data_IF_944659177519
#
_entry.id   IF_944659177519
#
_cell.length_a   1.000
_cell.length_b   1.000
_cell.length_c   1.000
_cell.angle_alpha   90.00
_cell.angle_beta   90.00
_cell.angle_gamma   90.00
#
_symmetry.space_group_name_H-M   'P 1'
#
loop_
_entity.id
_entity.type
_entity.pdbx_description
1 polymer ?
#
# COMPACT_ATOMS: atom_id res chain seq x y z
N UNK A 1 4.54 10.31 -7.39
CA UNK A 1 5.43 11.11 -8.28
C UNK A 1 6.36 10.56 -9.02
N UNK A 2 7.08 9.35 -8.40
CA UNK A 2 8.09 8.48 -9.10
C UNK A 2 7.67 7.93 -9.71
N UNK A 3 6.40 6.61 -9.95
CA UNK A 3 6.36 5.78 -10.62
C UNK A 3 5.00 7.03 -12.10
N UNK A 4 4.83 7.78 -11.67
CA UNK A 4 3.65 8.60 -12.57
C UNK A 4 4.65 9.68 -13.60
N UNK A 5 5.77 10.04 -13.37
CA UNK A 5 6.72 11.19 -13.67
C UNK A 5 8.21 10.41 -14.44
N UNK A 6 8.65 9.18 -14.21
CA UNK A 6 9.81 8.65 -13.99
C UNK A 6 10.56 8.91 -12.65
N UNK A 7 11.81 8.32 -12.93
CA UNK A 7 12.33 8.41 -11.57
C UNK A 7 13.74 7.65 -11.85
N UNK A 8 15.25 8.23 -11.33
CA UNK A 8 16.28 7.74 -11.75
C UNK A 8 16.63 6.71 -10.70
N UNK A 9 16.99 5.18 -10.80
CA UNK A 9 17.36 4.11 -9.95
C UNK A 9 18.82 3.33 -10.14
N UNK A 10 19.73 3.72 -9.09
CA UNK A 10 21.22 3.40 -9.73
C UNK A 10 21.82 4.22 -11.32
N UNK A 11 21.25 5.19 -11.31
CA UNK A 11 22.07 6.29 -12.18
C UNK A 11 21.37 5.77 -13.67
N UNK A 12 20.36 4.82 -13.39
CA UNK A 12 19.39 4.80 -14.95
C UNK A 12 18.54 5.52 -14.76
N UNK A 13 18.10 6.36 -15.83
CA UNK A 13 16.18 6.96 -16.01
C UNK A 13 15.57 5.90 -15.98
N UNK A 14 14.10 6.06 -15.71
CA UNK A 14 13.34 4.62 -15.49
C UNK A 14 12.58 5.87 -16.12
N UNK A 15 11.58 5.13 -17.19
CA UNK A 15 10.70 5.61 -17.86
C UNK A 15 9.14 5.56 -17.11
N UNK A 16 8.06 6.58 -17.02
CA UNK A 16 6.95 5.94 -16.72
C UNK A 16 6.70 4.43 -16.90
N UNK A 17 6.10 3.77 -16.73
CA UNK A 17 5.15 2.17 -17.07
C UNK A 17 3.89 2.59 -17.86
N UNK A 18 4.58 1.87 -19.24
CA UNK A 18 3.26 1.30 -20.23
C UNK A 18 2.50 0.48 -19.61
N UNK A 19 2.32 -0.06 -18.26
CA UNK A 19 1.01 -1.04 -18.26
C UNK A 19 1.54 -1.18 -16.61
N UNK A 20 -0.14 -2.14 -16.00
CA UNK A 20 -0.31 -2.06 -14.96
C UNK A 20 1.08 -3.31 -14.26
N UNK A 21 1.70 -4.52 -14.79
CA UNK A 21 2.73 -4.97 -14.39
C UNK A 21 3.80 -4.20 -14.55
N UNK A 22 4.33 -3.58 -15.49
CA UNK A 22 5.97 -2.77 -15.29
C UNK A 22 5.65 -2.11 -14.30
N UNK A 23 4.42 -1.33 -13.51
CA UNK A 23 4.25 -0.04 -12.84
C UNK A 23 4.81 -0.97 -11.07
N UNK A 24 3.91 -2.21 -10.67
CA UNK A 24 4.52 -3.14 -9.92
C UNK A 24 5.77 -3.56 -10.00
N UNK A 25 6.58 -4.21 -10.99
CA UNK A 25 7.96 -4.44 -10.65
C UNK A 25 8.54 -3.22 -10.55
N UNK A 26 8.27 -1.51 -11.24
CA UNK A 26 8.93 -0.57 -10.66
C UNK A 26 8.92 -0.07 -9.32
N UNK A 27 7.64 -0.17 -9.22
CA UNK A 27 7.36 0.29 -7.64
C UNK A 27 8.14 -0.77 -6.70
N UNK A 28 8.30 -2.53 -6.92
CA UNK A 28 8.96 -3.09 -6.08
C UNK A 28 10.85 -2.41 -5.95
N UNK A 29 11.19 -2.12 -7.06
CA UNK A 29 12.34 -1.39 -7.16
C UNK A 29 12.47 -0.20 -6.10
N UNK A 30 11.90 1.01 -6.74
CA UNK A 30 11.89 1.95 -5.57
C UNK A 30 11.12 1.31 -4.00
N UNK A 31 11.00 0.57 -3.99
CA UNK A 31 10.71 0.24 -2.60
C UNK A 31 12.03 -0.37 -2.16
N UNK A 32 13.29 -1.10 -2.60
CA UNK A 32 13.91 -1.79 -2.70
C UNK A 32 15.12 -0.71 -2.51
N UNK A 33 15.03 0.08 -3.02
CA UNK A 33 16.22 1.25 -3.03
C UNK A 33 15.94 2.04 -1.93
N UNK A 34 14.70 2.66 -1.72
CA UNK A 34 14.15 3.49 -0.45
C UNK A 34 14.84 2.43 1.07
N UNK A 35 14.31 1.42 1.04
CA UNK A 35 14.09 0.50 2.24
C UNK A 35 16.23 0.38 2.38
N UNK A 36 17.21 0.43 1.32
CA UNK A 36 18.39 0.19 1.74
C UNK A 36 18.83 1.37 1.91
N UNK A 37 18.34 2.37 1.70
CA UNK A 37 18.78 4.32 2.13
C UNK A 37 18.26 5.09 3.27
N UNK A 38 16.55 4.13 3.61
CA UNK A 38 16.03 4.93 4.78
C UNK A 38 15.95 3.96 6.17
N UNK A 39 16.01 4.16 7.47
CA UNK A 39 15.84 3.65 8.50
C UNK A 39 14.37 3.93 8.52
N UNK A 40 14.05 2.45 9.21
CA UNK A 40 12.79 2.29 9.87
C UNK A 40 11.59 1.67 8.27
N UNK A 41 10.48 1.55 8.68
CA UNK A 41 9.18 1.19 7.50
C UNK A 41 8.81 2.20 6.89
N UNK A 42 8.55 1.79 5.61
CA UNK A 42 7.81 2.47 4.87
C UNK A 42 6.20 1.91 4.39
N UNK A 43 5.38 3.33 3.86
CA UNK A 43 4.39 3.08 3.92
C UNK A 43 4.19 3.52 2.57
N UNK A 44 3.17 2.48 1.64
CA UNK A 44 3.03 2.98 0.29
C UNK A 44 1.14 2.81 0.36
N UNK A 45 0.81 3.50 -0.72
CA UNK A 45 -0.73 3.59 -0.69
C UNK A 45 -0.83 2.59 -2.51
N UNK A 46 -1.75 1.62 -2.30
CA UNK A 46 -2.17 0.94 -3.82
C UNK A 46 -3.25 2.05 -4.97
N UNK A 47 -3.25 3.18 -4.51
CA UNK A 47 -3.72 4.29 -5.38
C UNK A 47 -2.70 4.89 -6.34
N UNK A 48 -1.40 4.52 -5.77
CA UNK A 48 -0.31 4.95 -7.02
C UNK A 48 -0.37 3.89 -8.26
N UNK A 49 -1.01 2.53 -7.85
CA UNK A 49 -0.72 1.76 -9.03
C UNK A 49 -2.21 2.24 -9.77
N UNK A 50 -3.14 2.68 -9.02
CA UNK A 50 -4.67 2.41 -10.14
C UNK A 50 -4.33 3.02 -11.40
N UNK A 51 -4.02 4.37 -11.51
CA UNK A 51 -3.72 4.58 -13.01
C UNK A 51 -3.23 3.96 -13.91
N UNK A 52 -2.44 3.18 -13.88
CA UNK A 52 -2.02 1.91 -14.64
C UNK A 52 -2.85 0.58 -14.80
N UNK A 53 -3.52 0.70 -14.08
CA UNK A 53 -5.16 -0.53 -14.56
C UNK A 53 -5.50 -0.09 -15.45
N UNK A 54 -6.00 1.24 -15.96
CA UNK A 54 -6.48 2.36 -17.06
C UNK A 54 -5.56 1.95 -18.34
N UNK A 55 -4.03 2.40 -18.31
CA UNK A 55 -3.24 2.03 -19.13
C UNK A 55 -3.01 0.66 -19.70
N UNK A 56 -3.32 -0.61 -18.64
CA UNK A 56 -3.03 -1.79 -19.34
C UNK A 56 -4.54 -2.18 -20.19
N UNK A 57 -5.79 -1.80 -19.73
CA UNK A 57 -6.82 -1.76 -19.85
C UNK A 57 -7.26 -1.70 -21.45
N UNK A 58 -6.21 -0.12 -21.59
CA UNK A 58 -6.73 0.52 -23.16
C UNK A 58 -5.87 -0.26 -24.03
N UNK A 59 -4.19 -0.33 -23.81
CA UNK A 59 -3.38 -1.22 -24.08
C UNK A 59 -4.27 -3.12 -24.73
N UNK A 60 -4.81 -3.46 -23.62
CA UNK A 60 -5.28 -5.03 -24.06
C UNK A 60 -6.40 -4.91 -24.93
N UNK A 61 -7.46 -3.50 -24.88
CA UNK A 61 -8.66 -3.36 -25.86
C UNK A 61 -8.02 -3.16 -26.95
N UNK A 62 -6.73 -2.75 -27.38
CA UNK A 62 -6.54 -2.29 -28.74
C UNK A 62 -5.42 -3.89 -29.19
N UNK A 63 -4.75 -4.46 -28.52
CA UNK A 63 -4.19 -5.89 -29.12
C UNK A 63 -5.41 -6.58 -29.38
N UNK A 64 -6.50 -7.06 -28.25
CA UNK A 64 -8.10 -7.67 -28.43
C UNK A 64 -8.81 -7.52 -30.31
N UNK A 65 -9.19 -5.79 -30.36
CA UNK A 65 -9.42 -5.43 -31.33
C UNK A 65 -8.90 -6.10 -32.68
N UNK A 66 -7.04 -5.47 -32.53
CA UNK A 66 -6.24 -6.36 -33.58
C UNK A 66 -6.21 -7.62 -33.95
N UNK A 67 -6.37 -8.71 -32.69
CA UNK A 67 -6.63 -9.96 -33.06
C UNK A 67 -7.76 -10.46 -33.71
N UNK A 68 -9.05 -9.91 -32.90
CA UNK A 68 -10.39 -9.58 -34.20
C UNK A 68 -10.73 -9.12 -34.97
N UNK A 69 -9.55 -9.03 -36.05
CA UNK A 69 -10.26 -8.02 -36.85
C UNK A 69 -10.35 -9.06 -37.99
N UNK A 70 -11.91 -8.73 -39.20
CA UNK A 70 -12.13 -9.58 -39.83
C UNK A 70 -12.49 -10.95 -38.90
N UNK A 71 -12.55 -11.52 -37.60
CA UNK A 71 -13.33 -12.16 -37.16
C UNK A 71 -15.07 -11.49 -36.57
N UNK A 72 -16.38 -12.77 -36.80
CA UNK A 72 -17.32 -12.22 -36.29
C UNK A 72 -17.62 -12.76 -35.01
N UNK A 73 -16.68 -11.34 -33.52
CA UNK A 73 -17.28 -11.59 -32.70
C UNK A 73 -17.52 -10.63 -32.16
N UNK A 74 -18.73 -10.71 -31.33
CA UNK A 74 -19.44 -9.51 -30.63
C UNK A 74 -18.17 -8.78 -29.74
N UNK A 75 -18.83 -7.02 -29.73
CA UNK A 75 -18.36 -6.38 -28.89
C UNK A 75 -18.22 -6.55 -27.39
N UNK A 76 -19.67 -7.63 -26.74
CA UNK A 76 -19.64 -7.89 -25.18
C UNK A 76 -18.30 -8.96 -25.34
N UNK A 77 -18.59 -10.04 -26.10
CA UNK A 77 -17.44 -10.84 -25.74
C UNK A 77 -15.88 -10.55 -25.94
N UNK A 78 -15.79 -9.16 -27.09
CA UNK A 78 -14.40 -8.41 -27.06
C UNK A 78 -13.94 -7.82 -25.27
N UNK A 79 -15.00 -7.20 -25.11
CA UNK A 79 -15.05 -6.69 -23.93
C UNK A 79 -15.00 -8.01 -22.43
N UNK A 80 -15.47 -8.74 -22.40
CA UNK A 80 -15.24 -10.05 -21.51
C UNK A 80 -13.59 -10.46 -22.10
N UNK A 81 -13.35 -10.73 -22.97
CA UNK A 81 -11.85 -11.28 -23.05
C UNK A 81 -10.74 -9.90 -22.77
N UNK A 82 -11.62 -8.41 -23.09
CA UNK A 82 -10.51 -7.23 -22.29
C UNK A 82 -10.25 -7.89 -20.60
N UNK A 83 -11.67 -7.79 -19.77
CA UNK A 83 -11.47 -8.09 -18.46
C UNK A 83 -11.14 -9.33 -18.10
N UNK A 84 -11.06 -10.19 -18.63
CA UNK A 84 -10.50 -11.64 -18.04
C UNK A 84 -9.03 -11.54 -18.57
N UNK A 85 -8.43 -10.67 -19.44
CA UNK A 85 -6.81 -10.55 -19.42
C UNK A 85 -6.26 -9.23 -18.59
N UNK A 86 -6.99 -8.42 -18.43
CA UNK A 86 -7.05 -7.29 -17.39
C UNK A 86 -6.97 -7.72 -15.67
N UNK A 87 -7.87 -8.83 -15.32
CA UNK A 87 -7.35 -9.50 -14.13
C UNK A 87 -6.46 -10.29 -14.25
N UNK A 88 -6.31 -11.22 -14.97
CA UNK A 88 -4.85 -11.78 -15.33
C UNK A 88 -3.67 -10.65 -15.05
N UNK A 89 -3.68 -9.91 -15.32
CA UNK A 89 -2.29 -8.94 -15.50
C UNK A 89 -1.90 -8.43 -13.59
N UNK A 90 -3.48 -7.87 -13.56
CA UNK A 90 -3.12 -7.60 -12.19
C UNK A 90 -2.96 -8.71 -11.09
N UNK A 91 -3.89 -9.97 -11.40
CA UNK A 91 -3.02 -10.75 -10.68
C UNK A 91 -1.59 -11.05 -10.31
N UNK A 92 -0.80 -11.11 -11.75
CA UNK A 92 0.40 -11.10 -11.65
C UNK A 92 0.90 -9.98 -11.03
N UNK A 93 0.89 -8.52 -11.29
CA UNK A 93 1.32 -7.42 -11.16
C UNK A 93 1.08 -7.74 -9.40
N UNK A 94 -0.04 -7.82 -8.55
CA UNK A 94 0.28 -8.07 -7.39
C UNK A 94 1.33 -9.07 -6.85
N UNK A 95 0.97 -10.33 -7.21
CA UNK A 95 1.75 -11.83 -6.68
C UNK A 95 3.07 -10.84 -7.07
N UNK A 96 3.88 -10.29 -8.00
CA UNK A 96 4.95 -9.60 -8.61
C UNK A 96 5.61 -8.45 -6.97
N UNK A 97 4.63 -7.94 -6.44
CA UNK A 97 4.89 -6.66 -5.28
C UNK A 97 4.94 -7.85 -4.03
N UNK A 98 3.85 -9.28 -3.94
CA UNK A 98 4.09 -9.76 -2.77
C UNK A 98 5.30 -10.69 -2.79
N UNK A 99 6.02 -11.14 -4.35
CA UNK A 99 7.01 -12.19 -3.83
C UNK A 99 8.05 -11.39 -3.85
N UNK A 100 8.12 -10.24 -4.39
CA UNK A 100 9.19 -9.60 -4.26
C UNK A 100 9.37 -8.81 -2.87
N UNK A 101 8.56 -8.19 -2.29
CA UNK A 101 8.60 -7.81 -0.98
C UNK A 101 9.16 -8.89 0.22
N UNK A 102 8.90 -10.41 -0.32
CA UNK A 102 9.01 -11.29 0.95
C UNK A 102 10.21 -11.73 0.24
N UNK A 103 10.99 -11.88 -1.04
CA UNK A 103 12.06 -12.15 -1.14
C UNK A 103 13.20 -10.88 -1.07
N UNK A 104 13.20 -10.05 -0.91
CA UNK A 104 13.63 -8.92 -0.93
C UNK A 104 14.81 -9.03 0.26
N UNK A 105 15.52 -8.58 0.15
CA UNK A 105 17.11 -8.33 1.38
C UNK A 105 17.38 -7.48 0.88
N UNK A 106 17.36 -5.84 1.82
CA UNK A 106 18.28 -4.67 1.41
C UNK A 106 19.83 -4.95 1.60
N UNK A 107 20.66 -3.99 1.66
CA UNK A 107 22.00 -3.75 2.00
C UNK A 107 22.37 -4.02 2.92
N UNK A 108 22.05 -3.95 4.22
CA UNK A 108 22.06 -3.70 5.38
C UNK A 108 21.33 -5.71 6.00
N UNK A 109 21.23 -6.37 5.12
CA UNK A 109 20.64 -7.56 5.67
C UNK A 109 18.76 -7.93 6.32
N UNK A 110 18.01 -6.85 5.46
CA UNK A 110 16.91 -6.88 6.60
C UNK A 110 16.15 -6.87 5.51
N UNK A 111 14.70 -7.34 5.85
CA UNK A 111 14.09 -7.60 4.63
C UNK A 111 13.35 -6.23 4.78
N UNK A 112 12.36 -5.82 3.80
CA UNK A 112 11.65 -4.24 3.46
C UNK A 112 10.90 -4.89 4.70
N UNK A 113 10.84 -3.63 6.06
CA UNK A 113 9.18 -2.95 6.43
C UNK A 113 8.22 -2.06 5.89
N UNK A 114 7.60 -3.41 5.10
CA UNK A 114 6.54 -2.65 4.02
C UNK A 114 5.38 -2.64 4.46
N UNK A 115 4.19 -1.20 4.69
CA UNK A 115 3.04 -1.20 5.00
C UNK A 115 2.30 -0.77 3.49
N UNK A 116 1.29 -1.63 3.10
CA UNK A 116 0.78 -1.92 2.27
C UNK A 116 -1.21 -0.82 2.40
N UNK A 117 -1.10 0.54 1.88
CA UNK A 117 -2.20 1.31 2.24
C UNK A 117 -3.18 0.71 1.39
N UNK A 118 -4.48 0.62 1.81
CA UNK A 118 -6.50 0.59 1.10
C UNK A 118 -7.11 0.95 1.57
N UNK A 119 -7.26 2.16 0.83
CA UNK A 119 -7.71 3.63 1.35
C UNK A 119 -8.19 3.85 0.01
N UNK A 120 -9.68 3.24 -0.75
CA UNK A 120 -10.52 3.90 -1.65
C UNK A 120 -10.84 5.34 -1.98
N UNK A 121 -11.05 6.17 -0.51
CA UNK A 121 -11.18 7.63 -0.63
C UNK A 121 -9.76 8.32 -1.20
N UNK A 122 -8.42 8.03 -1.66
CA UNK A 122 -7.65 8.44 -2.01
C UNK A 122 -8.02 8.48 -3.99
N UNK A 123 -8.67 7.70 -4.12
CA UNK A 123 -8.65 7.94 -5.61
C UNK A 123 -9.37 9.41 -6.09
N UNK A 124 -8.94 10.28 -7.37
CA UNK A 124 -9.28 11.03 -7.54
C UNK A 124 -10.43 11.03 -8.54
N UNK A 125 -11.25 10.01 -9.19
CA UNK A 125 -12.57 9.78 -9.76
C UNK A 125 -13.21 8.49 -9.61
N UNK A 126 -14.04 8.33 -9.69
CA UNK A 126 -14.80 7.36 -10.04
C UNK A 126 -14.45 6.05 -10.64
N UNK A 127 -13.52 5.93 -11.95
CA UNK A 127 -12.95 4.84 -12.74
C UNK A 127 -11.31 4.80 -12.31
N UNK A 128 -10.59 5.61 -11.30
CA UNK A 128 -9.11 5.62 -10.70
C UNK A 128 -9.92 4.36 -9.16
N UNK A 129 -11.34 4.81 -8.91
CA UNK A 129 -11.75 3.88 -7.46
C UNK A 129 -11.92 2.71 -7.66
N UNK A 130 -12.80 2.49 -8.97
CA UNK A 130 -12.86 1.11 -9.07
C UNK A 130 -11.86 0.51 -9.49
N UNK A 131 -11.07 0.30 -10.23
CA UNK A 131 -9.75 -0.06 -10.52
C UNK A 131 -8.53 0.15 -9.23
N UNK A 132 -8.57 0.96 -8.41
CA UNK A 132 -8.37 0.30 -7.35
C UNK A 132 -9.11 -0.54 -6.20
N UNK A 133 -10.13 -0.65 -6.51
CA UNK A 133 -11.12 -1.52 -5.41
C UNK A 133 -10.38 -2.95 -5.96
N UNK A 134 -10.14 -2.86 -7.80
CA UNK A 134 -9.90 -4.33 -8.20
C UNK A 134 -7.93 -5.05 -7.63
N UNK A 135 -7.76 -4.13 -7.66
CA UNK A 135 -5.67 -4.51 -6.74
C UNK A 135 -6.25 -4.44 -5.47
N UNK A 136 -7.22 -3.83 -4.82
CA UNK A 136 -7.06 -4.58 -3.53
C UNK A 136 -7.85 -5.45 -2.98
N UNK A 137 -8.63 -6.02 -4.23
CA UNK A 137 -9.27 -7.44 -4.07
C UNK A 137 -8.52 -8.41 -4.11
N UNK A 138 -7.93 -8.42 -4.97
CA UNK A 138 -6.54 -8.87 -5.39
C UNK A 138 -5.78 -9.20 -4.62
N UNK A 139 -5.20 -8.12 -3.81
CA UNK A 139 -3.98 -8.02 -2.68
C UNK A 139 -4.42 -8.75 -1.70
N UNK A 140 -5.71 -8.93 -1.27
CA UNK A 140 -6.64 -9.35 -0.10
C UNK A 140 -6.78 -11.16 -0.62
N UNK A 141 -6.92 -11.45 -1.53
CA UNK A 141 -7.16 -12.51 -2.17
C UNK A 141 -6.00 -13.54 -2.18
N UNK A 142 -5.09 -12.61 -2.57
CA UNK A 142 -3.57 -13.49 -2.60
C UNK A 142 -2.90 -13.53 -0.89
N UNK A 143 -3.45 -12.37 -0.17
CA UNK A 143 -2.89 -12.72 1.36
C UNK A 143 -3.61 -13.80 1.78
N UNK A 144 -5.17 -14.03 1.48
CA UNK A 144 -5.75 -15.04 2.28
C UNK A 144 -5.43 -16.54 2.01
N UNK A 145 -4.84 -16.34 0.12
CA UNK A 145 -3.77 -17.74 0.25
C UNK A 145 -2.46 -17.93 1.21
N UNK A 146 -2.13 -16.82 0.67
CA UNK A 146 -0.21 -16.92 2.01
C UNK A 146 0.71 -17.48 1.12
N UNK A 147 1.64 -17.42 1.25
CA UNK A 147 2.92 -18.03 0.41
C UNK A 147 3.23 -19.31 0.75
N UNK A 148 3.94 -20.05 -0.22
CA UNK A 148 4.52 -20.97 0.35
C UNK A 148 5.97 -21.08 0.80
N UNK A 149 5.75 -21.52 1.79
CA UNK A 149 7.33 -22.08 2.93
C UNK A 149 8.18 -23.00 2.24
N UNK A 150 9.31 -23.58 2.28
CA UNK A 150 10.33 -24.31 1.64
C UNK A 150 9.72 -25.61 2.11
N UNK A 151 9.03 -25.96 3.09
CA UNK A 151 8.39 -27.25 2.92
C UNK A 151 6.91 -27.05 2.45
N UNK A 152 6.54 -26.50 1.84
CA UNK A 152 5.29 -26.25 0.64
C UNK A 152 4.03 -26.02 1.22
N UNK A 153 4.56 -25.97 2.87
CA UNK A 153 3.14 -24.98 3.58
C UNK A 153 2.64 -23.95 3.61
N UNK A 154 1.77 -23.57 3.05
CA UNK A 154 1.12 -22.24 3.08
C UNK A 154 0.77 -21.33 4.28
N UNK A 155 1.71 -20.49 4.51
CA UNK A 155 1.55 -19.07 5.57
C UNK A 155 1.62 -18.10 5.05
N UNK A 156 1.54 -17.29 6.12
CA UNK A 156 0.79 -15.70 6.28
C UNK A 156 2.50 -15.29 5.89
N UNK A 157 2.81 -14.52 5.43
CA UNK A 157 3.79 -14.19 5.01
C UNK A 157 4.46 -12.45 6.27
N UNK A 158 5.48 -12.33 7.21
CA UNK A 158 5.31 -10.97 7.36
C UNK A 158 5.06 -9.73 7.29
N UNK A 159 5.81 -9.55 5.65
CA UNK A 159 5.46 -8.45 4.69
C UNK A 159 4.71 -8.89 3.55
N UNK A 160 4.37 -7.65 2.86
CA UNK A 160 3.93 -6.30 3.25
C UNK A 160 2.90 -6.34 4.67
N UNK A 161 2.92 -5.62 5.63
CA UNK A 161 1.93 -5.43 6.29
C UNK A 161 0.58 -4.70 5.45
N UNK A 162 -0.91 -5.13 6.00
CA UNK A 162 -1.61 -4.39 4.99
C UNK A 162 -2.81 -3.60 5.79
N UNK A 163 -2.95 -2.32 5.38
CA UNK A 163 -3.81 -1.44 6.05
C UNK A 163 -5.21 -1.08 5.34
N UNK A 164 -6.43 -1.46 5.74
CA UNK A 164 -8.32 -1.52 4.75
C UNK A 164 -8.55 -0.36 5.58
N UNK A 165 -8.90 0.59 5.16
CA UNK A 165 -9.58 1.79 5.23
C UNK A 165 -10.95 1.37 5.15
N UNK A 166 -11.43 1.63 6.54
CA UNK A 166 -13.22 1.16 6.56
C UNK A 166 -14.15 2.70 6.03
N UNK A 167 -14.59 2.71 4.78
CA UNK A 167 -15.52 3.97 4.86
C UNK A 167 -16.73 3.59 4.59
N UNK A 168 -17.71 4.96 4.19
CA UNK A 168 -18.90 4.94 3.84
C UNK A 168 -19.58 4.05 2.95
N UNK A 169 -18.54 3.48 1.81
CA UNK A 169 -18.88 3.00 1.07
C UNK A 169 -18.48 1.30 1.03
N UNK A 170 -18.06 1.12 1.66
CA UNK A 170 -17.64 -0.36 2.11
C UNK A 170 -18.19 -0.78 3.15
N UNK A 171 -18.33 -0.20 3.89
CA UNK A 171 -18.89 -0.66 5.74
C UNK A 171 -20.03 -1.22 5.70
N UNK A 172 -21.27 -0.78 4.92
CA UNK A 172 -22.43 -1.57 5.21
C UNK A 172 -23.17 -2.40 3.96
N UNK A 173 -23.36 -3.54 4.54
CA UNK A 173 -24.26 -4.35 3.41
C UNK A 173 -25.02 -3.60 2.77
N UNK A 174 -24.88 -3.84 1.23
CA UNK A 174 -25.79 -3.44 -0.07
C UNK A 174 -24.65 -2.32 -0.66
N UNK A 175 -23.53 -1.54 -0.15
CA UNK A 175 -22.61 -0.57 -0.69
C UNK A 175 -21.85 -1.20 -1.53
N UNK A 176 -21.36 -0.19 -2.68
CA UNK A 176 -20.44 -0.33 -3.66
C UNK A 176 -19.38 -1.49 -3.79
N UNK A 177 -19.30 -1.62 -2.61
CA UNK A 177 -17.76 -1.98 -2.15
C UNK A 177 -18.17 -2.64 -0.81
N UNK A 178 -18.39 -3.26 0.03
CA UNK A 178 -18.89 -4.01 0.60
C UNK A 178 -18.57 -5.35 1.22
N UNK A 179 -18.35 -5.80 -0.29
CA UNK A 179 -17.44 -6.92 -1.10
C UNK A 179 -16.36 -7.33 -0.24
N UNK A 180 -15.46 -6.22 -0.51
CA UNK A 180 -14.14 -5.98 0.05
C UNK A 180 -13.81 -6.10 1.57
N UNK A 181 -15.17 -5.23 2.26
CA UNK A 181 -14.70 -5.68 3.63
C UNK A 181 -15.35 -6.93 4.05
N UNK A 182 -15.93 -7.86 3.61
CA UNK A 182 -16.40 -8.86 3.35
C UNK A 182 -15.39 -10.21 3.42
N UNK A 183 -14.65 -9.90 2.60
CA UNK A 183 -13.19 -10.40 1.79
C UNK A 183 -12.15 -10.01 2.85
N UNK A 184 -12.22 -8.60 3.23
CA UNK A 184 -10.61 -8.67 4.45
C UNK A 184 -11.06 -9.73 5.67
N UNK A 185 -12.60 -9.21 6.18
CA UNK A 185 -13.29 -9.79 7.63
C UNK A 185 -12.95 -11.43 7.50
N UNK A 186 -12.89 -12.67 6.15
CA UNK A 186 -12.06 -13.58 5.91
C UNK A 186 -11.17 -13.78 6.07
N UNK A 187 -10.31 -12.65 5.68
CA UNK A 187 -8.62 -12.74 4.99
C UNK A 187 -7.84 -12.82 6.74
N UNK A 188 -8.91 -11.90 7.75
CA UNK A 188 -8.17 -11.63 9.19
C UNK A 188 -8.71 -12.99 9.57
N UNK A 189 -9.64 -13.72 9.54
CA UNK A 189 -10.19 -14.63 10.35
C UNK A 189 -9.01 -15.98 10.06
N UNK A 190 -8.27 -15.92 8.84
CA UNK A 190 -7.50 -17.07 8.49
C UNK A 190 -6.11 -16.62 8.87
N UNK A 191 -5.84 -15.39 8.60
CA UNK A 191 -4.43 -14.98 8.43
C UNK A 191 -4.26 -14.02 9.43
N UNK A 192 -4.84 -13.45 10.45
CA UNK A 192 -4.82 -12.18 11.23
C UNK A 192 -4.79 -10.44 10.98
N UNK A 193 -5.01 -10.34 9.32
CA UNK A 193 -4.52 -10.03 8.67
C UNK A 193 -5.90 -9.23 7.49
N UNK A 194 -5.88 -8.04 6.91
CA UNK A 194 -5.21 -6.29 7.10
C UNK A 194 -5.89 -5.89 8.48
N UNK A 195 -4.96 -4.95 9.10
CA UNK A 195 -4.98 -3.89 10.03
C UNK A 195 -6.04 -3.54 9.70
N UNK A 196 -7.49 -2.50 10.43
CA UNK A 196 -7.92 -1.87 9.77
C UNK A 196 -7.81 -0.20 10.55
N UNK A 197 -8.15 0.60 9.64
CA UNK A 197 -8.28 2.23 9.92
C UNK A 197 -10.25 2.65 9.82
N UNK A 198 -10.50 3.15 10.75
CA UNK A 198 -11.86 4.29 10.09
C UNK A 198 -11.53 5.02 10.01
N UNK A 199 -12.00 5.86 8.56
CA UNK A 199 -11.84 6.68 8.42
C UNK A 199 -12.70 7.55 8.73
N UNK A 200 -14.23 7.53 9.33
CA UNK A 200 -14.58 8.73 10.38
C UNK A 200 -13.89 8.64 11.48
N UNK A 201 -13.29 7.46 11.94
CA UNK A 201 -12.68 7.66 13.29
C UNK A 201 -10.98 8.80 12.89
N UNK A 202 -10.61 8.69 11.78
CA UNK A 202 -9.48 9.42 11.63
C UNK A 202 -9.47 11.01 11.38
N UNK A 203 -10.84 11.14 10.48
CA UNK A 203 -11.03 12.21 10.54
C UNK A 203 -11.15 13.10 11.62
N UNK A 204 -12.42 12.65 12.56
CA UNK A 204 -12.17 13.03 13.81
C UNK A 204 -10.92 13.24 14.71
N UNK A 205 -10.04 12.80 14.81
CA UNK A 205 -8.95 12.80 15.18
C UNK A 205 -7.98 13.54 14.85
N UNK A 206 -7.76 14.06 13.29
CA UNK A 206 -6.88 13.89 12.81
C UNK A 206 -6.89 15.25 11.97
N UNK A 207 -7.74 15.50 11.76
CA UNK A 207 -8.41 16.92 10.40
C UNK A 207 -8.29 17.92 11.73
N UNK A 208 -8.02 18.97 11.13
CA UNK A 208 -7.40 20.09 12.01
C UNK A 208 -9.02 21.09 11.93
N UNK A 209 -8.73 22.05 13.31
CA UNK A 209 -9.72 22.84 13.48
C UNK A 209 -10.29 23.57 12.11
N UNK A 210 -9.55 24.06 11.12
CA UNK A 210 -10.05 24.35 9.66
C UNK A 210 -10.58 23.22 8.80
N UNK A 211 -10.57 22.26 9.36
CA UNK A 211 -11.05 21.08 8.42
C UNK A 211 -10.21 20.48 7.33
N UNK A 212 -9.13 21.08 7.67
CA UNK A 212 -7.89 20.19 6.66
C UNK A 212 -7.23 18.95 7.62
N UNK A 213 -7.22 18.49 6.80
CA UNK A 213 -6.53 16.52 6.53
C UNK A 213 -7.34 16.01 6.14
N UNK A 214 -6.97 14.55 6.18
CA UNK A 214 -7.64 13.45 5.46
C UNK A 214 -6.72 11.98 6.45
N UNK A 215 -7.59 11.13 5.98
CA UNK A 215 -7.48 9.56 6.32
C UNK A 215 -5.86 9.31 5.92
N UNK A 216 -4.88 9.23 6.85
CA UNK A 216 -3.57 8.70 6.28
C UNK A 216 -3.04 7.10 6.82
N UNK A 217 -2.40 6.75 6.08
CA UNK A 217 -1.80 5.51 6.70
C UNK A 217 -0.61 5.24 7.95
N UNK A 218 -1.00 4.89 9.44
CA UNK A 218 0.27 4.39 9.85
C UNK A 218 1.66 3.37 9.71
N UNK A 219 2.51 3.45 10.14
CA UNK A 219 3.35 2.37 10.03
C UNK A 219 3.20 1.23 10.63
N UNK A 220 3.67 0.28 10.06
CA UNK A 220 3.66 -1.03 10.38
C UNK A 220 3.54 -2.07 11.69
N UNK A 221 4.12 -0.91 12.48
CA UNK A 221 4.20 -0.28 14.05
C UNK A 221 3.10 -0.11 14.82
N UNK A 222 2.21 0.62 13.83
CA UNK A 222 0.80 0.95 13.91
C UNK A 222 1.16 2.17 14.56
N UNK A 223 2.16 2.88 14.00
CA UNK A 223 2.37 4.63 15.31
C UNK A 223 2.03 5.17 13.90
N UNK A 224 1.41 6.30 14.68
CA UNK A 224 1.17 7.46 13.16
C UNK A 224 2.03 8.77 13.49
N UNK A 225 2.24 8.80 12.37
CA UNK A 225 3.68 9.90 12.38
C UNK A 225 2.85 11.52 11.87
N UNK A 226 3.02 12.57 13.06
CA UNK A 226 2.09 13.71 13.27
C UNK A 226 2.45 14.06 11.82
N UNK A 227 1.71 15.02 11.07
CA UNK A 227 1.93 15.62 9.59
C UNK A 227 2.61 16.54 9.76
N UNK A 228 3.67 17.02 8.90
CA UNK A 228 4.88 17.81 9.24
C UNK A 228 3.48 19.18 8.52
N UNK A 229 3.42 20.18 9.09
CA UNK A 229 2.85 21.82 8.64
C UNK A 229 3.62 22.24 7.73
N UNK A 230 3.66 22.50 6.35
CA UNK A 230 4.47 23.52 5.87
C UNK A 230 4.31 24.84 6.21
N UNK A 231 5.44 25.79 6.81
CA UNK A 231 6.08 26.82 7.13
C UNK A 231 5.48 28.10 6.15
N UNK A 232 5.45 27.64 4.67
CA UNK A 232 5.04 28.67 4.13
C UNK A 232 3.31 28.92 3.46
N UNK A 233 2.98 27.91 3.51
CA UNK A 233 1.76 27.08 3.12
C UNK A 233 0.29 27.31 4.06
N UNK A 234 0.84 27.02 5.39
CA UNK A 234 0.71 26.25 6.51
C UNK A 234 -0.68 25.02 6.18
N UNK A 235 0.19 24.26 5.19
CA UNK A 235 -0.76 23.11 5.29
C UNK A 235 -0.30 21.81 5.38
N UNK A 236 -0.88 20.94 5.90
CA UNK A 236 -0.21 19.59 6.16
C UNK A 236 0.13 18.78 5.31
N UNK A 237 1.65 17.89 5.74
CA UNK A 237 2.01 17.07 4.31
C UNK A 237 1.87 15.83 4.68
N UNK A 238 1.57 14.84 3.96
CA UNK A 238 0.94 13.61 4.36
C UNK A 238 1.91 12.59 3.73
N UNK A 239 2.70 12.82 2.40
CA UNK A 239 3.78 12.06 1.71
C UNK A 239 4.95 13.06 2.15
N UNK A 240 5.96 12.00 1.47
CA UNK A 240 7.17 12.30 0.88
C UNK A 240 7.78 12.57 2.72
N UNK A 241 7.75 11.79 3.65
CA UNK A 241 7.86 11.69 5.07
C UNK A 241 8.61 10.70 5.46
N UNK A 242 9.92 10.52 6.16
CA UNK A 242 10.86 9.39 6.54
C UNK A 242 11.02 9.57 8.00
N UNK A 243 11.76 7.74 8.89
CA UNK A 243 11.47 7.91 9.72
C UNK A 243 13.07 8.60 9.43
N UNK A 244 13.69 9.12 10.69
CA UNK A 244 15.58 9.81 10.34
C UNK A 244 16.09 8.76 11.44
N UNK A 245 15.60 7.78 12.61
CA UNK A 245 16.43 6.90 13.22
C UNK A 245 14.96 6.63 14.68
N UNK A 246 15.88 5.86 15.10
CA UNK A 246 15.01 5.50 16.80
C UNK A 246 15.73 6.00 18.01
N UNK A 247 15.37 6.88 18.72
CA UNK A 247 15.98 7.53 20.11
C UNK A 247 15.87 6.51 21.01
N UNK A 248 16.29 5.82 21.89
CA UNK A 248 15.90 4.60 22.90
C UNK A 248 16.68 5.10 24.51
N UNK A 249 15.56 5.30 24.93
CA UNK A 249 15.90 5.74 26.36
C UNK A 249 15.75 4.38 27.52
N UNK A 250 16.99 4.48 28.24
CA UNK A 250 17.00 3.08 28.98
C UNK A 250 16.65 3.53 30.15
N UNK A 251 15.08 3.23 30.63
CA UNK A 251 14.34 3.89 31.73
C UNK A 251 14.87 2.92 32.57
N UNK A 252 15.93 1.40 32.70
CA UNK A 252 16.31 0.73 33.36
C UNK A 252 17.56 1.47 34.15
N UNK A 253 18.76 2.16 33.39
CA UNK A 253 19.65 2.69 33.87
C UNK A 253 19.07 4.51 34.71
N UNK A 254 18.01 4.82 33.83
CA UNK A 254 17.56 6.04 34.69
C UNK A 254 17.21 5.97 36.13
N UNK A 255 16.64 4.87 36.53
CA UNK A 255 15.82 4.16 37.89
C UNK A 255 16.99 4.37 38.51
N UNK A 256 17.70 3.50 38.48
CA UNK A 256 19.35 3.27 38.75
C UNK A 256 19.84 4.38 39.08
N UNK A 257 20.44 4.79 38.44
CA UNK A 257 20.98 5.97 38.41
C UNK A 257 20.28 7.30 39.49
N UNK A 258 19.56 7.19 39.66
CA UNK A 258 18.35 8.05 40.54
C UNK A 258 18.95 7.50 42.03
N UNK A 259 19.16 6.62 41.77
CA UNK A 259 19.29 5.71 43.45
C UNK A 259 17.94 5.44 44.28
N UNK A 260 16.54 5.54 43.65
CA UNK A 260 15.29 5.29 44.62
C UNK A 260 14.63 6.84 44.67
N UNK A 261 15.58 7.82 44.20
CA UNK A 261 14.84 9.25 44.24
C UNK A 261 13.97 9.51 43.00
N UNK A 262 13.06 9.90 43.67
CA UNK A 262 11.69 10.39 42.05
C UNK A 262 12.18 11.33 41.74
N UNK A 263 12.74 12.43 42.13
CA UNK A 263 12.98 13.66 41.72
C UNK A 263 13.94 13.61 40.83
N UNK A 264 15.06 13.08 41.47
CA UNK A 264 16.38 12.50 40.66
C UNK A 264 15.98 12.04 39.29
N UNK A 265 15.37 11.11 39.52
CA UNK A 265 14.82 10.54 38.33
C UNK A 265 14.18 11.33 36.91
N UNK A 266 12.78 12.16 37.66
CA UNK A 266 12.65 13.36 36.46
C UNK A 266 13.65 13.85 36.14
N UNK A 267 14.73 14.70 36.45
CA UNK A 267 16.07 14.92 36.33
C UNK A 267 16.77 14.58 34.92
N UNK A 268 16.89 13.13 35.46
CA UNK A 268 17.88 12.52 34.61
C UNK A 268 17.18 12.16 33.61
N UNK A 269 16.04 11.52 33.30
CA UNK A 269 14.94 11.42 32.27
C UNK A 269 15.00 12.80 31.15
#
# INVERSE_FOLDING_TARGET
DMLQNGTVISGTYIEKPHSFSTACNIATQIIAQVASNQYGGQSISLTHLAPFVDVSRKKIAAEVEAEMEGLDVSAERKREIVERRLRSEINRGVQTIQYQVVTLMTTNGQAPFITVFMYLGEARNAQEKADLAIIIEETIRQRYQGVKNEAGVWITPAFPKLIYVLEEDNIRPGTPYYYLTELAAKCTAKRMVPDYISEKKMLELKVDKNGEGHCYTCMGCRSFLTPYVDPETGKPKYYGRFNQGVVTINLVDVALSSGGNFEKFWKIF
#
